data_IF_534443479175
#
_entry.id   IF_534443479175
#
_cell.length_a   1.000
_cell.length_b   1.000
_cell.length_c   1.000
_cell.angle_alpha   90.00
_cell.angle_beta   90.00
_cell.angle_gamma   90.00
#
_symmetry.space_group_name_H-M   'P 1'
#
loop_
_entity.id
_entity.type
_entity.pdbx_description
1 polymer ?
#
# COMPACT_ATOMS: atom_id res chain seq x y z
N UNK A 1 -4.60 11.02 1.42
CA UNK A 1 -4.88 10.12 3.21
C UNK A 1 -5.68 9.62 3.26
N UNK A 2 -6.88 10.22 3.79
CA UNK A 2 -8.55 10.51 4.13
C UNK A 2 -9.11 9.48 3.14
N UNK A 3 -8.59 9.99 2.02
CA UNK A 3 -9.53 9.29 0.47
C UNK A 3 -9.33 7.80 0.19
N UNK A 4 -7.72 7.60 0.41
CA UNK A 4 -7.52 6.07 0.41
C UNK A 4 -7.76 5.43 1.58
N UNK A 5 -7.68 5.71 2.36
CA UNK A 5 -8.29 4.70 3.38
C UNK A 5 -10.11 4.96 3.36
N UNK A 6 -10.80 5.60 2.93
CA UNK A 6 -12.07 5.68 2.51
C UNK A 6 -12.33 4.35 1.60
N UNK A 7 -11.58 4.45 0.27
CA UNK A 7 -11.71 3.42 -0.96
C UNK A 7 -11.61 2.10 -0.08
N UNK A 8 -10.32 1.92 0.68
CA UNK A 8 -9.86 0.78 1.18
C UNK A 8 -11.11 -0.19 2.32
N UNK A 9 -11.98 0.74 3.11
CA UNK A 9 -12.59 0.21 3.85
C UNK A 9 -13.85 0.19 3.20
N UNK A 10 -14.03 0.30 1.78
CA UNK A 10 -15.25 0.20 1.27
C UNK A 10 -15.02 -1.04 0.02
N UNK A 11 -13.96 -1.61 -0.13
CA UNK A 11 -14.12 -3.18 -0.62
C UNK A 11 -14.32 -4.27 0.37
N UNK A 12 -14.93 -5.16 -0.48
CA UNK A 12 -16.20 -5.55 0.13
C UNK A 12 -15.95 -6.66 1.20
N UNK A 13 -14.34 -7.05 1.04
CA UNK A 13 -14.12 -8.44 1.96
C UNK A 13 -12.68 -7.53 2.61
N UNK A 14 -12.60 -6.92 2.93
CA UNK A 14 -12.29 -5.63 3.93
C UNK A 14 -11.70 -5.93 5.44
N UNK A 15 -10.59 -5.89 5.66
CA UNK A 15 -10.39 -6.54 7.28
C UNK A 15 -9.22 -5.38 7.70
N UNK A 16 -9.24 -5.18 8.96
CA UNK A 16 -7.82 -4.33 9.31
C UNK A 16 -6.71 -4.71 9.09
N UNK A 17 -6.39 -5.68 8.95
CA UNK A 17 -4.79 -5.89 8.61
C UNK A 17 -4.22 -5.87 7.22
N UNK A 18 -5.14 -5.57 5.86
CA UNK A 18 -5.18 -4.86 4.58
C UNK A 18 -4.92 -3.51 4.73
N UNK A 19 -5.83 -3.01 5.62
CA UNK A 19 -6.43 -1.60 5.41
C UNK A 19 -4.92 -0.80 6.12
N UNK A 20 -4.11 -1.36 7.30
CA UNK A 20 -3.21 -0.74 7.99
C UNK A 20 -2.20 -1.49 7.06
N UNK A 21 -1.74 -2.68 6.41
CA UNK A 21 -1.11 -2.84 5.41
C UNK A 21 -0.66 -1.88 4.63
N UNK A 22 -1.61 -1.75 3.39
CA UNK A 22 -1.17 -1.16 2.45
C UNK A 22 -1.04 0.56 3.02
N UNK A 23 -1.55 1.12 4.24
CA UNK A 23 -1.64 2.45 4.75
C UNK A 23 0.18 2.70 5.22
N UNK A 24 0.79 1.37 6.01
CA UNK A 24 2.09 1.40 6.02
C UNK A 24 2.87 1.72 4.95
N UNK A 25 2.39 0.64 4.14
CA UNK A 25 3.40 0.48 2.47
C UNK A 25 3.60 2.07 1.72
N UNK A 26 2.39 3.18 2.23
CA UNK A 26 2.60 4.08 1.33
C UNK A 26 2.86 5.14 1.85
N UNK A 27 3.27 5.07 3.37
CA UNK A 27 3.70 5.78 4.71
C UNK A 27 5.21 5.87 4.15
N UNK A 28 6.00 4.80 3.39
CA UNK A 28 7.52 4.32 3.34
C UNK A 28 7.91 6.06 2.40
N UNK A 29 9.09 6.76 2.71
CA UNK A 29 9.45 7.86 2.05
C UNK A 29 9.67 7.23 0.83
N UNK A 30 9.77 8.17 -0.39
CA UNK A 30 9.41 7.90 -1.54
C UNK A 30 8.25 7.06 -2.33
N UNK A 31 7.23 6.87 -1.65
CA UNK A 31 5.88 5.83 -2.00
C UNK A 31 4.86 7.00 -2.37
N UNK A 32 5.21 8.15 -2.02
CA UNK A 32 3.48 9.15 -2.38
C UNK A 32 3.20 9.01 -3.50
N UNK A 33 3.68 8.92 -4.46
CA UNK A 33 3.13 8.36 -5.63
C UNK A 33 1.74 7.25 -6.15
N UNK A 34 2.29 6.65 -5.09
CA UNK A 34 1.75 5.21 -4.97
C UNK A 34 0.82 5.37 -4.66
N UNK A 35 0.59 5.98 -3.46
CA UNK A 35 -1.02 6.54 -3.23
C UNK A 35 -2.41 6.68 -4.30
N UNK A 36 -1.79 7.76 -5.16
CA UNK A 36 -2.44 7.94 -6.54
C UNK A 36 -2.92 6.55 -7.26
N UNK A 37 -1.80 5.46 -7.49
CA UNK A 37 -1.62 4.32 -8.21
C UNK A 37 -2.87 3.27 -7.60
N UNK A 38 -2.78 3.30 -6.01
CA UNK A 38 -3.87 2.51 -5.40
C UNK A 38 -5.05 2.95 -5.65
N UNK A 39 -5.30 4.32 -5.59
CA UNK A 39 -6.51 4.77 -5.76
C UNK A 39 -7.10 4.49 -7.01
N UNK A 40 -6.45 4.74 -7.77
CA UNK A 40 -6.97 4.80 -9.23
C UNK A 40 -7.31 3.62 -9.88
N UNK A 41 -7.00 2.20 -9.33
CA UNK A 41 -6.75 1.09 -9.25
C UNK A 41 -7.94 0.23 -8.78
N UNK A 42 -8.40 1.02 -7.87
CA UNK A 42 -9.77 0.71 -6.54
C UNK A 42 -10.96 1.39 -7.69
N UNK A 43 -10.84 2.63 -7.86
CA UNK A 43 -11.89 3.38 -8.51
C UNK A 43 -12.37 2.80 -9.78
N UNK A 44 -11.13 2.31 -10.64
CA UNK A 44 -11.05 1.45 -11.94
C UNK A 44 -11.73 0.09 -12.00
N UNK A 45 -11.75 -0.46 -10.65
CA UNK A 45 -11.96 -1.71 -10.29
C UNK A 45 -12.49 -2.22 -9.06
N UNK A 46 -14.29 -1.67 -8.92
CA UNK A 46 -14.85 -1.59 -7.81
C UNK A 46 -15.31 -2.62 -7.43
N UNK A 47 -15.01 -4.11 -8.36
CA UNK A 47 -15.72 -5.57 -8.18
C UNK A 47 -13.77 -6.24 -7.15
N UNK A 48 -13.04 -5.37 -7.37
CA UNK A 48 -11.85 -5.59 -6.56
C UNK A 48 -12.06 -5.83 -5.34
N UNK A 49 -11.62 -7.61 -5.09
CA UNK A 49 -11.14 -7.81 -3.67
C UNK A 49 -9.79 -7.25 -2.87
N UNK A 50 -9.76 -7.45 -1.89
CA UNK A 50 -8.56 -7.35 -1.30
C UNK A 50 -6.99 -8.07 -1.39
N UNK A 51 -7.66 -9.35 -1.93
CA UNK A 51 -6.54 -9.92 -2.49
C UNK A 51 -6.04 -9.37 -3.62
N UNK A 52 -6.76 -8.76 -4.79
CA UNK A 52 -6.43 -8.42 -6.36
C UNK A 52 -5.74 -7.07 -6.11
N UNK A 53 -6.19 -6.18 -5.13
CA UNK A 53 -5.66 -4.66 -4.64
C UNK A 53 -4.19 -5.06 -3.79
N UNK A 54 -3.71 -6.26 -3.07
CA UNK A 54 -2.19 -6.43 -2.91
C UNK A 54 -1.65 -7.07 -3.94
N UNK A 55 -2.10 -7.66 -4.90
CA UNK A 55 -1.78 -8.57 -6.07
C UNK A 55 -0.91 -7.29 -7.06
N UNK A 56 -1.71 -6.06 -6.94
CA UNK A 56 -1.86 -5.03 -7.75
C UNK A 56 -0.31 -4.30 -7.09
N UNK A 57 -0.59 -3.74 -5.76
CA UNK A 57 0.31 -3.27 -5.22
C UNK A 57 1.51 -4.19 -4.96
N UNK A 58 1.80 -5.47 -4.95
CA UNK A 58 3.24 -6.14 -5.20
C UNK A 58 3.73 -6.20 -6.55
N UNK A 59 2.97 -6.55 -7.49
CA UNK A 59 3.62 -6.65 -8.76
C UNK A 59 3.72 -4.95 -9.45
N UNK A 60 2.93 -3.89 -9.32
CA UNK A 60 3.31 -2.89 -10.03
C UNK A 60 3.25 -1.46 -9.52
N UNK A 61 3.86 -1.53 -8.11
CA UNK A 61 4.21 -0.53 -7.33
C UNK A 61 5.43 -0.39 -6.92
N UNK A 62 6.37 -1.63 -7.37
CA UNK A 62 7.73 -1.68 -6.49
C UNK A 62 8.08 -2.29 -5.23
N UNK A 63 6.58 -3.02 -4.73
CA UNK A 63 6.22 -3.09 -3.27
C UNK A 63 7.96 -3.76 -2.81
N UNK A 64 8.22 -4.69 -3.42
CA UNK A 64 9.43 -5.44 -2.34
C UNK A 64 11.02 -4.33 -2.43
N UNK A 65 11.24 -3.80 -3.40
CA UNK A 65 12.17 -2.57 -3.82
C UNK A 65 11.89 -1.77 -2.38
N UNK A 66 10.78 -1.34 -2.18
CA UNK A 66 10.19 -0.21 -1.71
C UNK A 66 10.44 -0.30 0.01
N UNK A 67 10.35 -1.87 0.22
CA UNK A 67 9.99 -2.68 1.20
C UNK A 67 11.59 -3.09 2.13
N UNK A 68 12.14 -3.54 1.10
CA UNK A 68 13.75 -3.72 1.58
C UNK A 68 14.73 -2.53 1.54
N UNK A 69 14.24 -1.68 1.02
CA UNK A 69 15.07 -0.01 1.01
C UNK A 69 14.54 0.28 2.58
N UNK A 70 13.50 0.89 2.92
CA UNK A 70 13.09 0.81 4.32
C UNK A 70 13.61 -0.14 5.06
N UNK A 71 13.53 -1.26 5.13
CA UNK A 71 14.46 -1.69 6.20
C UNK A 71 15.62 -2.03 6.69
N UNK A 72 16.56 -1.86 5.54
CA UNK A 72 17.30 -1.37 5.33
C UNK A 72 18.33 -0.15 5.59
N UNK A 73 17.64 0.84 6.16
CA UNK A 73 17.44 2.53 6.11
C UNK A 73 17.73 2.00 7.83
N UNK A 74 16.57 1.50 8.70
CA UNK A 74 16.20 1.08 9.84
C UNK A 74 17.24 0.56 10.44
N UNK A 75 17.55 -0.82 10.18
CA UNK A 75 18.58 -1.54 10.42
C UNK A 75 19.94 -0.73 10.53
N UNK A 76 20.73 -0.10 9.50
CA UNK A 76 21.62 1.04 9.95
C UNK A 76 21.48 2.02 10.64
N UNK A 77 20.16 2.50 10.74
CA UNK A 77 20.09 3.96 12.00
C UNK A 77 19.88 3.37 13.51
N UNK A 78 19.69 1.81 13.73
CA UNK A 78 19.48 1.68 14.82
C UNK A 78 20.79 1.14 15.18
N UNK A 79 21.89 1.03 14.81
CA UNK A 79 23.56 0.39 14.85
C UNK A 79 24.21 1.71 15.09
N UNK A 80 23.89 2.81 15.16
CA UNK A 80 24.22 4.39 15.24
C UNK A 80 24.11 4.60 16.47
#
# INVERSE_FOLDING_TARGET
MDELLELLNNVEDTYEGFVLGVIAYVKIEGNEKKIDMIKNFIIEHPEALSSDILEFITEKTGFFESVNRHNRMKKESAMM
#
